data_IF_639060507312
#
_entry.id   IF_639060507312
#
_cell.length_a   1.000
_cell.length_b   1.000
_cell.length_c   1.000
_cell.angle_alpha   90.00
_cell.angle_beta   90.00
_cell.angle_gamma   90.00
#
_symmetry.space_group_name_H-M   'P 1'
#
loop_
_entity.id
_entity.type
_entity.pdbx_description
1 polymer ?
#
# COMPACT_ATOMS: atom_id res chain seq x y z
N UNK A 1 27.45 16.99 -25.32
CA UNK A 1 27.09 16.38 -24.21
C UNK A 1 26.80 16.89 -23.35
N UNK A 2 27.54 18.25 -23.12
CA UNK A 2 27.42 19.13 -21.98
C UNK A 2 26.10 19.66 -21.74
N UNK A 3 24.89 20.12 -22.46
CA UNK A 3 23.44 20.32 -22.04
C UNK A 3 22.98 19.48 -21.35
N UNK A 4 23.48 18.37 -21.48
CA UNK A 4 22.34 17.05 -20.84
C UNK A 4 22.84 16.96 -19.44
N UNK A 5 23.59 17.02 -18.76
CA UNK A 5 23.92 17.64 -17.49
C UNK A 5 23.59 19.15 -16.84
N UNK A 6 23.60 19.49 -18.30
CA UNK A 6 23.18 21.01 -17.25
C UNK A 6 21.61 21.03 -17.00
N UNK A 7 20.88 20.28 -17.70
CA UNK A 7 19.29 20.03 -17.55
C UNK A 7 19.00 18.91 -16.66
N UNK A 8 19.84 18.20 -16.05
CA UNK A 8 19.48 17.01 -15.25
C UNK A 8 18.68 17.19 -13.86
N UNK A 9 19.28 18.44 -13.27
CA UNK A 9 18.74 19.00 -11.86
C UNK A 9 17.16 19.72 -12.29
N UNK A 10 16.86 19.87 -13.29
CA UNK A 10 15.57 20.25 -13.92
C UNK A 10 15.00 19.11 -14.06
N UNK A 11 15.18 17.92 -14.61
CA UNK A 11 14.29 16.66 -14.69
C UNK A 11 14.33 15.89 -13.03
N UNK A 12 15.38 16.18 -12.16
CA UNK A 12 15.10 15.55 -11.03
C UNK A 12 14.07 16.29 -10.28
N UNK A 13 14.01 17.50 -10.44
CA UNK A 13 12.99 18.58 -9.76
C UNK A 13 12.06 18.33 -10.13
N UNK A 14 11.41 18.15 -11.56
CA UNK A 14 10.37 18.10 -12.06
C UNK A 14 9.34 16.40 -11.97
N UNK A 15 10.31 15.23 -11.91
CA UNK A 15 10.14 14.20 -11.04
C UNK A 15 9.63 14.74 -10.08
N UNK A 16 10.35 15.02 -8.74
CA UNK A 16 9.93 15.64 -7.46
C UNK A 16 8.54 15.92 -7.20
N UNK A 17 8.25 17.17 -8.57
CA UNK A 17 7.28 17.19 -8.51
C UNK A 17 5.84 16.66 -8.48
N UNK A 18 6.17 15.60 -9.94
CA UNK A 18 5.59 15.07 -9.66
C UNK A 18 5.08 13.90 -8.67
N UNK A 19 6.17 13.33 -7.66
CA UNK A 19 5.85 12.64 -6.68
C UNK A 19 4.92 13.31 -5.98
N UNK A 20 5.00 14.25 -5.58
CA UNK A 20 3.96 15.29 -4.57
C UNK A 20 2.79 15.45 -5.18
N UNK A 21 2.15 15.90 -6.62
CA UNK A 21 1.22 15.83 -7.21
C UNK A 21 0.57 13.98 -7.21
N UNK A 22 1.19 13.02 -7.91
CA UNK A 22 0.59 12.15 -7.94
C UNK A 22 0.36 11.22 -6.27
N UNK A 23 1.13 11.49 -5.36
CA UNK A 23 1.35 11.44 -4.07
C UNK A 23 -0.01 11.82 -3.19
N UNK A 24 -0.58 13.20 -3.54
CA UNK A 24 -0.96 13.74 -2.77
C UNK A 24 -2.59 13.13 -2.24
N UNK A 25 -3.24 12.93 -2.92
CA UNK A 25 -4.91 12.35 -2.21
C UNK A 25 -4.03 11.27 -1.44
N UNK A 26 -3.10 10.51 -1.31
CA UNK A 26 -3.11 9.56 -1.24
C UNK A 26 -1.95 9.02 0.55
N UNK A 27 -0.98 10.80 0.47
CA UNK A 27 -0.06 10.87 1.63
C UNK A 27 -0.41 11.99 1.94
N UNK A 28 -0.08 12.89 0.91
CA UNK A 28 0.09 14.12 1.76
C UNK A 28 -1.11 15.17 2.09
N UNK A 29 -2.02 14.99 1.26
CA UNK A 29 -3.58 15.40 1.82
C UNK A 29 -3.81 14.64 2.61
N UNK A 30 -3.63 14.05 3.43
CA UNK A 30 -4.33 13.23 5.08
C UNK A 30 -3.30 14.13 5.86
N UNK A 31 -1.85 14.94 5.68
CA UNK A 31 -1.37 15.28 6.53
C UNK A 31 -2.61 16.64 7.34
N UNK A 32 -2.89 16.62 8.46
CA UNK A 32 -1.64 15.82 9.84
C UNK A 32 -2.05 14.61 10.82
N UNK A 33 -3.10 14.35 10.30
CA UNK A 33 -3.77 13.17 11.14
C UNK A 33 -3.38 11.95 10.80
N UNK A 34 -3.08 12.07 9.07
CA UNK A 34 -2.80 10.42 8.78
C UNK A 34 -3.88 9.00 8.64
N UNK A 35 -4.69 9.35 8.76
CA UNK A 35 -5.57 7.75 8.99
C UNK A 35 -5.48 7.09 7.96
N UNK A 36 -5.22 5.88 8.51
CA UNK A 36 -5.14 4.85 8.49
C UNK A 36 -3.63 4.48 7.32
N UNK A 37 -2.84 5.18 7.92
CA UNK A 37 -1.31 5.28 6.56
C UNK A 37 -0.99 4.20 7.81
N UNK A 38 0.06 3.00 7.55
CA UNK A 38 0.73 2.34 8.14
C UNK A 38 1.90 2.68 8.49
N UNK A 39 3.27 2.48 9.42
CA UNK A 39 4.22 3.03 9.53
C UNK A 39 5.14 2.43 8.67
N UNK A 40 5.26 1.56 7.63
CA UNK A 40 6.25 1.31 6.37
C UNK A 40 5.56 2.02 5.24
N UNK A 41 4.85 3.01 5.20
CA UNK A 41 4.52 3.89 4.61
C UNK A 41 5.45 5.09 4.52
N UNK A 42 5.24 5.34 5.40
CA UNK A 42 5.59 6.64 6.34
C UNK A 42 7.35 6.23 6.18
N UNK A 43 7.75 5.52 6.76
CA UNK A 43 9.21 4.81 6.28
C UNK A 43 9.74 5.43 4.60
N UNK A 44 8.87 4.24 4.04
CA UNK A 44 9.18 4.67 2.84
C UNK A 44 8.92 6.20 2.25
N UNK A 45 8.24 6.54 2.46
CA UNK A 45 7.84 8.15 1.96
C UNK A 45 9.18 8.93 2.63
N UNK A 46 9.67 8.64 3.09
CA UNK A 46 10.51 9.76 3.77
C UNK A 46 11.71 9.57 3.30
N UNK A 47 12.05 7.93 2.89
CA UNK A 47 13.01 7.43 2.49
C UNK A 47 13.40 7.69 1.23
N UNK A 48 12.31 7.89 0.28
CA UNK A 48 11.97 8.31 -1.26
C UNK A 48 12.39 9.67 -1.46
N UNK A 49 11.82 10.11 -0.29
CA UNK A 49 11.91 11.85 -0.29
C UNK A 49 13.16 12.16 -0.48
N UNK A 50 14.06 11.62 0.66
CA UNK A 50 15.40 11.70 1.00
C UNK A 50 16.22 11.78 -0.13
N UNK A 51 16.31 10.38 -0.78
CA UNK A 51 16.83 9.73 -2.04
C UNK A 51 16.75 11.01 -2.78
N UNK A 52 15.36 11.64 -3.39
CA UNK A 52 15.27 12.11 -4.66
C UNK A 52 15.98 13.79 -4.07
N UNK A 53 15.70 14.02 -3.14
CA UNK A 53 16.45 15.50 -2.78
C UNK A 53 18.33 15.04 -2.96
N UNK A 54 18.91 13.90 -2.34
CA UNK A 54 20.02 13.52 -2.69
C UNK A 54 20.56 14.07 -4.30
N UNK A 55 19.76 13.05 -5.52
CA UNK A 55 19.63 13.38 -6.69
C UNK A 55 19.28 15.22 -7.18
N UNK A 56 18.73 15.78 -6.56
CA UNK A 56 18.45 17.15 -7.01
C UNK A 56 19.89 17.67 -6.47
N UNK A 57 20.37 17.41 -5.36
CA UNK A 57 21.71 18.59 -4.74
C UNK A 57 22.86 17.76 -5.17
N UNK A 58 22.87 16.75 -5.59
CA UNK A 58 24.13 15.63 -6.29
C UNK A 58 24.32 16.86 -7.94
N UNK A 59 24.11 17.39 -8.54
CA UNK A 59 24.82 17.98 -9.33
C UNK A 59 24.71 19.62 -9.62
N UNK A 60 23.84 20.05 -8.33
CA UNK A 60 24.35 21.13 -7.67
C UNK A 60 25.55 21.58 -6.99
N UNK A 61 26.09 20.47 -6.12
CA UNK A 61 27.18 20.92 -5.56
C UNK A 61 28.55 20.50 -6.80
N UNK A 62 28.18 19.85 -7.63
CA UNK A 62 29.25 19.59 -8.80
C UNK A 62 29.37 21.34 -9.43
N UNK A 63 28.66 21.67 -9.94
CA UNK A 63 28.59 23.40 -10.43
C UNK A 63 29.01 24.82 -9.47
N UNK A 64 28.86 24.10 -8.30
CA UNK A 64 29.30 25.06 -7.00
C UNK A 64 30.93 24.60 -6.63
N UNK A 65 31.62 23.36 -7.22
CA UNK A 65 33.00 22.86 -7.49
C UNK A 65 33.30 21.97 -6.00
N UNK A 66 32.04 22.27 -5.39
CA UNK A 66 32.11 21.19 -4.15
C UNK A 66 32.56 19.95 -3.81
N UNK A 67 33.43 19.06 -4.51
CA UNK A 67 33.40 18.17 -4.67
C UNK A 67 33.51 17.11 -3.96
N UNK A 68 34.37 17.36 -1.87
CA UNK A 68 33.84 16.41 -1.01
C UNK A 68 32.81 16.66 -0.42
N UNK A 69 31.57 17.48 -1.00
CA UNK A 69 30.01 17.44 -0.08
C UNK A 69 29.62 16.70 -1.52
N UNK A 70 29.79 16.56 -2.68
CA UNK A 70 29.16 15.77 -3.26
C UNK A 70 29.79 13.93 -3.06
N UNK A 71 30.77 13.84 -2.77
CA UNK A 71 31.07 12.41 -2.41
C UNK A 71 30.61 12.42 -1.42
N UNK A 72 30.53 12.97 0.05
CA UNK A 72 29.74 12.95 1.06
C UNK A 72 28.38 12.60 1.32
N UNK A 73 27.45 13.35 0.04
CA UNK A 73 26.48 13.15 0.31
C UNK A 73 26.28 12.05 -0.35
N UNK A 74 27.04 11.76 -1.56
CA UNK A 74 27.25 10.19 -2.81
C UNK A 74 27.35 9.25 -1.49
N UNK A 75 28.05 9.06 -0.38
CA UNK A 75 28.27 7.80 0.12
C UNK A 75 26.61 7.95 0.97
N UNK A 76 26.54 8.78 1.29
CA UNK A 76 24.97 8.78 1.64
C UNK A 76 24.42 8.26 1.52
N UNK A 77 24.14 8.39 0.20
CA UNK A 77 23.33 7.37 -0.94
C UNK A 77 23.13 5.96 -0.97
N UNK A 78 24.47 5.59 -0.56
CA UNK A 78 24.92 4.09 -1.18
C UNK A 78 24.27 3.23 0.53
N UNK A 79 24.06 4.38 1.48
CA UNK A 79 22.41 3.82 2.50
C UNK A 79 21.53 3.76 2.65
N UNK A 80 21.25 5.01 1.94
CA UNK A 80 19.83 5.60 1.54
C UNK A 80 18.91 4.39 0.60
N UNK A 81 19.91 4.30 -0.68
CA UNK A 81 19.15 3.35 -1.58
C UNK A 81 18.82 1.93 -1.00
N UNK A 82 19.53 1.15 -0.15
CA UNK A 82 19.21 0.19 0.32
C UNK A 82 18.12 0.14 0.91
N UNK A 83 17.81 1.08 2.33
CA UNK A 83 16.56 2.08 2.81
C UNK A 83 15.41 2.02 2.11
N UNK A 84 15.23 2.56 0.70
CA UNK A 84 14.29 2.78 -0.22
C UNK A 84 13.94 1.30 -0.58
N UNK A 85 14.43 0.28 -1.03
CA UNK A 85 14.27 -0.86 -1.33
C UNK A 85 13.89 -1.76 -0.32
N UNK A 86 14.45 -2.05 0.62
CA UNK A 86 13.98 -2.71 1.99
C UNK A 86 12.30 -2.07 2.58
N UNK A 87 12.24 -0.39 2.68
CA UNK A 87 11.19 0.07 2.73
C UNK A 87 9.99 -0.32 2.19
N UNK A 88 9.95 -0.02 0.34
CA UNK A 88 9.81 -0.94 -0.45
C UNK A 88 8.60 -2.46 -0.71
N UNK A 89 9.90 -3.34 0.01
CA UNK A 89 9.77 -4.39 -0.27
C UNK A 89 9.10 -5.03 1.03
N UNK A 90 9.01 -4.13 2.36
CA UNK A 90 8.18 -4.29 3.65
C UNK A 90 6.79 -3.66 3.06
N UNK A 91 6.46 -2.75 2.42
CA UNK A 91 5.15 -2.24 2.16
C UNK A 91 4.77 -3.61 1.00
N UNK A 92 5.08 -3.66 0.03
CA UNK A 92 4.62 -5.02 -0.54
C UNK A 92 4.28 -6.40 0.37
N UNK A 93 4.97 -6.78 0.96
CA UNK A 93 4.65 -7.60 2.33
C UNK A 93 3.69 -6.98 2.75
N UNK A 94 3.35 -6.11 3.38
CA UNK A 94 2.19 -5.41 3.87
C UNK A 94 0.59 -5.87 3.12
N UNK A 95 1.36 -5.04 1.61
CA UNK A 95 -0.24 -5.57 1.13
C UNK A 95 -0.35 -7.13 0.55
N UNK A 96 0.21 -7.33 0.29
CA UNK A 96 0.42 -9.06 -0.02
C UNK A 96 -0.90 -9.71 1.50
N UNK A 97 -0.19 -9.42 2.60
CA UNK A 97 -0.70 -10.25 3.76
C UNK A 97 -2.46 -9.22 3.78
N UNK A 98 -2.30 -8.28 3.32
CA UNK A 98 -3.65 -7.68 3.49
C UNK A 98 -4.87 -7.85 2.68
N UNK A 99 -4.06 -8.44 1.41
CA UNK A 99 -5.00 -8.85 0.25
C UNK A 99 -5.49 -10.55 0.31
N UNK A 100 -4.89 -10.98 1.10
CA UNK A 100 -4.64 -12.49 1.68
C UNK A 100 -6.05 -12.68 2.49
N UNK A 101 -6.23 -12.00 3.69
CA UNK A 101 -7.66 -11.74 4.20
C UNK A 101 -8.25 -11.12 3.72
N UNK A 102 -8.32 -10.23 2.72
CA UNK A 102 -9.62 -9.91 2.23
C UNK A 102 -10.34 -10.85 1.76
N UNK A 103 -9.45 -12.19 0.81
CA UNK A 103 -10.09 -13.15 -0.01
C UNK A 103 -10.73 -14.16 1.20
N UNK A 104 -9.93 -14.43 2.19
CA UNK A 104 -10.96 -15.28 3.25
C UNK A 104 -12.51 -14.26 3.97
N UNK A 105 -12.33 -13.67 3.73
CA UNK A 105 -13.60 -12.58 4.30
C UNK A 105 -15.09 -12.14 3.30
N UNK A 106 -14.30 -12.25 1.69
CA UNK A 106 -15.28 -12.59 0.63
C UNK A 106 -16.26 -13.72 0.78
N UNK A 107 -17.24 -14.06 1.52
CA UNK A 107 -18.05 -14.88 0.94
C UNK A 107 -17.92 -15.61 -0.55
N UNK A 108 -17.50 -16.45 -0.49
CA UNK A 108 -17.82 -16.75 -2.18
C UNK A 108 -18.99 -17.18 -2.22
N UNK A 109 -19.92 -16.40 -3.20
CA UNK A 109 -20.96 -15.84 -3.49
C UNK A 109 -21.11 -17.51 -4.56
N UNK A 110 -22.14 -17.85 -3.37
CA UNK A 110 -22.18 -19.54 -4.30
C UNK A 110 -23.41 -19.38 -5.16
N UNK A 111 -22.67 -19.57 -6.28
CA UNK A 111 -23.69 -19.17 -7.48
C UNK A 111 -24.91 -20.39 -7.38
N UNK A 112 -24.13 -21.59 -6.92
CA UNK A 112 -25.24 -22.52 -6.78
C UNK A 112 -26.87 -22.24 -5.82
N UNK A 113 -26.32 -21.90 -4.50
CA UNK A 113 -27.24 -21.16 -3.86
C UNK A 113 -27.70 -20.16 -4.27
N UNK A 114 -27.46 -19.04 -4.80
CA UNK A 114 -28.68 -18.10 -5.46
C UNK A 114 -29.13 -18.82 -6.57
N UNK A 115 -28.44 -19.53 -7.59
CA UNK A 115 -29.47 -20.25 -8.62
C UNK A 115 -30.77 -21.08 -8.11
N UNK A 116 -30.43 -22.01 -6.74
CA UNK A 116 -31.59 -22.59 -6.32
C UNK A 116 -32.73 -21.41 -5.23
N UNK A 117 -32.10 -20.78 -5.27
CA UNK A 117 -33.24 -19.54 -4.52
C UNK A 117 -33.83 -18.88 -5.86
N UNK A 118 -33.89 -18.67 -6.90
CA UNK A 118 -34.43 -17.68 -8.16
C UNK A 118 -34.93 -19.26 -9.00
N UNK A 119 -35.22 -20.53 -8.53
CA UNK A 119 -36.31 -21.09 -9.25
C UNK A 119 -36.33 -21.62 -10.76
N UNK A 120 -34.21 -21.75 -11.29
CA UNK A 120 -34.17 -22.30 -12.35
C UNK A 120 -33.36 -23.24 -12.49
N UNK A 121 -34.44 -24.78 -12.52
CA UNK A 121 -34.27 -25.88 -13.68
C UNK A 121 -33.47 -26.95 -12.77
N UNK A 122 -34.09 -27.93 -12.69
CA UNK A 122 -33.80 -29.49 -12.46
C UNK A 122 -33.02 -30.06 -11.19
N UNK A 123 -34.07 -29.91 -10.48
CA UNK A 123 -33.36 -31.06 -9.37
C UNK A 123 -32.76 -32.53 -9.22
N UNK A 124 -31.67 -32.71 -9.16
CA UNK A 124 -31.22 -34.09 -9.75
C UNK A 124 -31.56 -34.39 -8.01
N UNK A 125 -31.96 -35.77 -8.03
CA UNK A 125 -33.08 -35.89 -6.66
C UNK A 125 -32.48 -36.21 -5.00
N UNK A 126 -30.66 -35.86 -5.13
CA UNK A 126 -30.13 -36.45 -3.62
C UNK A 126 -29.10 -35.14 -3.16
N UNK A 127 -29.44 -33.49 -3.44
CA UNK A 127 -29.48 -32.49 -2.79
C UNK A 127 -29.96 -32.15 -1.71
N UNK A 128 -29.91 -32.62 -0.33
CA UNK A 128 -30.25 -32.38 -0.06
C UNK A 128 -30.11 -31.12 1.08
N UNK A 129 -31.56 -30.27 1.21
CA UNK A 129 -31.76 -28.50 1.18
C UNK A 129 -30.59 -28.21 2.75
N UNK A 130 -30.92 -29.46 3.03
CA UNK A 130 -29.34 -28.68 4.86
C UNK A 130 -28.04 -28.23 4.60
N UNK A 131 -27.59 -28.61 3.46
CA UNK A 131 -26.01 -28.14 2.52
C UNK A 131 -25.77 -26.38 2.79
N UNK A 132 -26.54 -25.81 2.39
CA UNK A 132 -26.40 -24.34 1.63
C UNK A 132 -26.21 -23.31 3.53
N UNK A 133 -27.19 -24.11 4.54
CA UNK A 133 -26.99 -23.46 5.95
C UNK A 133 -25.83 -23.40 6.68
N UNK A 134 -24.82 -24.29 6.54
CA UNK A 134 -23.85 -24.92 7.33
C UNK A 134 -22.54 -24.08 6.81
N UNK A 135 -22.48 -22.97 5.84
CA UNK A 135 -21.07 -22.40 5.43
C UNK A 135 -21.02 -21.21 5.24
N UNK A 136 -21.82 -20.36 6.18
CA UNK A 136 -22.39 -19.24 6.68
C UNK A 136 -21.88 -18.22 7.45
N UNK A 137 -21.09 -19.30 8.49
CA UNK A 137 -20.49 -18.78 9.70
C UNK A 137 -18.83 -18.50 9.73
N UNK A 138 -18.74 -17.11 9.91
CA UNK A 138 -17.03 -16.81 9.94
C UNK A 138 -16.57 -17.17 11.87
N UNK A 139 -16.11 -18.29 12.28
CA UNK A 139 -16.07 -18.27 13.39
C UNK A 139 -14.81 -17.50 13.83
N UNK A 140 -14.97 -16.14 14.13
CA UNK A 140 -13.90 -15.32 14.77
C UNK A 140 -14.20 -14.43 15.64
N UNK A 141 -14.51 -15.28 16.91
CA UNK A 141 -14.35 -14.15 18.17
C UNK A 141 -14.86 -12.96 18.47
N UNK A 142 -15.29 -12.94 20.15
CA UNK A 142 -15.28 -11.90 20.85
C UNK A 142 -15.57 -10.37 20.61
N UNK A 143 -16.47 -9.96 20.78
CA UNK A 143 -16.97 -8.71 21.88
C UNK A 143 -18.06 -8.30 21.56
N UNK A 144 -19.27 -8.82 22.78
CA UNK A 144 -20.69 -8.06 22.98
C UNK A 144 -21.39 -9.32 23.62
N UNK A 145 -20.65 -9.43 25.33
CA UNK A 145 -21.90 -10.04 26.21
C UNK A 145 -22.50 -8.92 26.66
N UNK A 146 -23.99 -8.29 25.84
CA UNK A 146 -24.63 -7.78 26.90
C UNK A 146 -26.15 -7.07 26.38
N UNK A 147 -26.53 -8.46 25.51
CA UNK A 147 -27.54 -7.89 24.38
C UNK A 147 -28.40 -9.54 24.47
N UNK A 148 -28.79 -9.75 25.76
CA UNK A 148 -29.76 -10.72 25.28
C UNK A 148 -29.84 -11.29 26.94
N UNK A 149 -31.16 -10.39 27.61
CA UNK A 149 -31.34 -10.43 28.92
C UNK A 149 -32.69 -9.39 29.04
N UNK A 150 -33.72 -9.48 28.31
CA UNK A 150 -35.09 -9.23 28.85
C UNK A 150 -35.96 -9.06 27.49
N UNK A 151 -36.40 -10.05 27.79
CA UNK A 151 -37.69 -10.67 27.18
C UNK A 151 -38.02 -11.63 27.95
N UNK A 152 -39.14 -11.61 28.59
CA UNK A 152 -39.56 -13.01 29.94
C UNK A 152 -40.90 -11.60 30.33
#
# INVERSE_FOLDING_TARGET
MEKLYRTSSYLFIAVMLMVFVGFYKTYFGLFPHFDGITLALHIHAVTILAWMSILIIQPFLIRGKKLELHRLIGKISYVVMPLVVLSTGWIMRLVDLQQNTGQISKPHFDIACYNSRKGKGSLTPNASAGDCTARAAPQISMYSKTACLAVA
#
